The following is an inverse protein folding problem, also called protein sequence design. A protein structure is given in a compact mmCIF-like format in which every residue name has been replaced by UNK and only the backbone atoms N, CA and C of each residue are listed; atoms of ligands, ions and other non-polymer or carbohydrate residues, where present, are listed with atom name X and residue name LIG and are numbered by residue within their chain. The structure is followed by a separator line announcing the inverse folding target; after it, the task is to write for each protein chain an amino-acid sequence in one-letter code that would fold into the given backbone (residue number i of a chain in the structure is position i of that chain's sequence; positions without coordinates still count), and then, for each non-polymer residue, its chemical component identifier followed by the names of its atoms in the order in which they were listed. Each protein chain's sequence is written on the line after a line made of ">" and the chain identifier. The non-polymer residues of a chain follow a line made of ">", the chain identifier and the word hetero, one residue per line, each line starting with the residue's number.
data_IF_124437958452
#
_entry.id   IF_124437958452
#
_cell.length_a   1.000
_cell.length_b   1.000
_cell.length_c   1.000
_cell.angle_alpha   90.00
_cell.angle_beta   90.00
_cell.angle_gamma   90.00
#
_symmetry.space_group_name_H-M   'P 1'
#
loop_
_entity.id
_entity.type
_entity.pdbx_description
1 polymer ?
#
# COMPACT_ATOMS: atom_id res chain seq x y z
N UNK A 1 18.09 6.27 15.12
CA UNK A 1 17.19 7.44 14.42
C UNK A 1 16.10 8.49 15.13
N UNK A 2 16.21 9.49 16.04
CA UNK A 2 15.27 9.96 16.63
C UNK A 2 13.93 10.58 15.81
N UNK A 3 12.80 10.17 16.06
CA UNK A 3 11.62 10.42 15.61
C UNK A 3 11.46 11.87 14.90
N UNK A 4 12.36 12.78 15.24
CA UNK A 4 12.31 14.05 14.74
C UNK A 4 11.36 14.66 16.31
N UNK A 5 10.57 16.04 15.89
CA UNK A 5 9.78 16.70 17.14
C UNK A 5 8.41 15.82 17.41
N UNK A 6 8.35 15.21 18.19
CA UNK A 6 7.21 14.17 19.15
C UNK A 6 6.27 14.92 18.99
N UNK A 7 6.25 16.30 19.10
CA UNK A 7 4.37 17.15 19.02
C UNK A 7 3.99 16.57 17.37
N UNK A 8 5.20 16.92 16.56
CA UNK A 8 4.46 16.61 15.08
C UNK A 8 4.20 15.03 14.81
N UNK A 9 4.33 14.21 15.12
CA UNK A 9 4.45 12.57 14.90
C UNK A 9 3.46 11.67 15.92
N UNK A 10 3.05 11.16 15.80
CA UNK A 10 2.40 10.37 16.54
C UNK A 10 2.33 8.70 16.05
N UNK A 11 2.92 7.80 17.32
CA UNK A 11 2.47 6.35 16.73
C UNK A 11 1.33 6.12 17.38
N UNK A 12 0.40 5.01 17.16
CA UNK A 12 -0.91 4.59 17.81
C UNK A 12 -0.80 2.78 17.46
N UNK A 13 -1.42 2.16 18.60
CA UNK A 13 -1.75 0.81 18.22
C UNK A 13 -3.32 1.81 18.12
N UNK A 14 -3.68 0.49 16.38
CA UNK A 14 -4.86 0.72 16.27
C UNK A 14 -6.15 -0.13 17.02
N UNK A 15 -5.52 -1.27 17.36
CA UNK A 15 -6.55 -1.70 18.82
C UNK A 15 -7.12 -1.13 19.21
N UNK A 16 -6.26 -0.14 20.15
CA UNK A 16 -6.58 0.69 21.29
C UNK A 16 -6.99 1.90 21.14
N UNK A 17 -7.67 1.97 19.63
CA UNK A 17 -8.88 3.10 19.20
C UNK A 17 -9.79 2.04 18.39
N UNK A 18 -11.21 1.62 19.45
CA UNK A 18 -12.30 1.22 19.09
C UNK A 18 -12.95 1.97 17.74
N UNK A 19 -12.99 3.69 17.39
CA UNK A 19 -13.66 4.12 16.97
C UNK A 19 -13.88 3.75 15.26
N UNK A 20 -11.97 3.34 15.39
CA UNK A 20 -11.77 3.27 13.75
C UNK A 20 -12.32 2.12 13.21
N UNK A 21 -12.72 0.72 14.43
CA UNK A 21 -13.46 -0.13 13.61
C UNK A 21 -14.68 0.43 13.93
N UNK A 22 -15.61 1.14 14.53
CA UNK A 22 -16.88 1.56 14.25
C UNK A 22 -17.06 2.43 12.76
N UNK A 23 -16.36 3.08 12.87
CA UNK A 23 -16.77 4.15 11.74
C UNK A 23 -16.29 3.47 10.40
N UNK A 24 -15.28 2.43 10.68
CA UNK A 24 -15.59 1.43 9.31
C UNK A 24 -16.76 0.54 8.97
N UNK A 25 -17.56 0.16 9.96
CA UNK A 25 -18.41 -0.37 9.92
C UNK A 25 -20.04 0.53 9.60
N UNK A 26 -19.63 1.97 10.20
CA UNK A 26 -20.53 3.07 9.30
C UNK A 26 -20.45 2.80 8.01
N UNK A 27 -19.22 2.97 7.20
CA UNK A 27 -18.92 3.10 6.14
C UNK A 27 -18.97 2.35 5.02
N UNK A 28 -18.95 0.89 5.26
CA UNK A 28 -19.56 -0.09 4.94
C UNK A 28 -20.97 0.02 4.23
N UNK A 29 -21.74 0.45 4.90
CA UNK A 29 -23.31 1.32 4.71
C UNK A 29 -23.40 2.06 3.43
N UNK A 30 -21.76 2.61 3.18
CA UNK A 30 -22.48 4.01 1.78
C UNK A 30 -21.32 3.61 1.04
N UNK A 31 -20.99 2.07 1.16
CA UNK A 31 -20.89 1.41 -0.72
C UNK A 31 -20.85 0.10 -1.14
N UNK A 32 -21.53 -0.17 -2.21
CA UNK A 32 -21.40 -1.45 -2.58
C UNK A 32 -20.55 -2.82 -2.57
N UNK A 33 -20.88 -3.93 -2.34
CA UNK A 33 -19.81 -5.16 -2.74
C UNK A 33 -19.58 -4.84 -4.15
N UNK A 34 -20.25 -4.51 -5.16
CA UNK A 34 -19.84 -4.71 -6.82
C UNK A 34 -18.79 -3.48 -7.04
N UNK A 35 -19.10 -1.96 -5.94
CA UNK A 35 -17.98 -1.16 -6.06
C UNK A 35 -16.73 -1.62 -5.52
N UNK A 36 -16.64 -2.35 -5.08
CA UNK A 36 -15.30 -2.84 -3.89
C UNK A 36 -14.98 -3.69 -4.87
N UNK A 37 -15.74 -4.71 -5.31
CA UNK A 37 -14.64 -5.81 -6.17
C UNK A 37 -14.50 -5.59 -7.36
N UNK A 38 -14.94 -4.11 -8.22
CA UNK A 38 -14.59 -3.47 -9.37
C UNK A 38 -13.05 -3.01 -9.15
N UNK A 39 -12.61 -2.44 -7.66
CA UNK A 39 -11.33 -1.74 -7.63
C UNK A 39 -10.25 -2.35 -8.29
N UNK A 40 -9.62 -1.95 -8.83
CA UNK A 40 -8.46 -2.64 -9.71
C UNK A 40 -7.21 -3.22 -8.98
N UNK A 41 -6.76 -2.82 -7.64
CA UNK A 41 -6.03 -3.97 -6.31
C UNK A 41 -6.63 -4.70 -5.99
N UNK A 42 -7.93 -4.39 -5.47
CA UNK A 42 -8.66 -5.96 -4.94
C UNK A 42 -8.75 -6.77 -5.88
N UNK A 43 -9.65 -6.55 -7.30
CA UNK A 43 -9.30 -7.47 -8.76
C UNK A 43 -8.07 -8.35 -8.64
N UNK A 44 -6.89 -7.51 -8.72
CA UNK A 44 -5.19 -8.44 -8.78
C UNK A 44 -4.95 -9.51 -7.71
N UNK A 45 -5.17 -8.48 -6.41
CA UNK A 45 -5.13 -9.33 -5.26
C UNK A 45 -6.10 -10.37 -4.93
N UNK A 46 -7.22 -10.53 -5.45
CA UNK A 46 -8.09 -11.58 -5.31
C UNK A 46 -7.35 -12.79 -6.44
N UNK A 47 -7.14 -12.46 -7.57
CA UNK A 47 -6.41 -13.47 -8.62
C UNK A 47 -4.73 -14.25 -8.25
N UNK A 48 -4.11 -13.47 -7.47
CA UNK A 48 -2.84 -13.34 -6.74
C UNK A 48 -3.16 -14.31 -5.72
N UNK A 49 -4.36 -14.65 -4.76
CA UNK A 49 -4.72 -15.30 -3.63
C UNK A 49 -5.20 -16.67 -4.10
N UNK A 50 -5.88 -16.52 -5.30
CA UNK A 50 -7.02 -18.01 -5.39
C UNK A 50 -8.33 -17.68 -5.31
N UNK A 51 -8.33 -16.45 -4.44
CA UNK A 51 -9.79 -16.24 -3.77
C UNK A 51 -11.04 -16.42 -4.96
N UNK A 52 -11.19 -16.23 -5.55
CA UNK A 52 -11.85 -16.19 -7.00
C UNK A 52 -13.33 -17.15 -6.79
N UNK A 53 -13.34 -18.09 -6.19
CA UNK A 53 -14.35 -18.99 -5.55
C UNK A 53 -14.81 -18.71 -4.06
N UNK A 54 -14.35 -17.96 -3.26
CA UNK A 54 -14.29 -18.16 -1.95
C UNK A 54 -13.74 -16.69 -1.57
N UNK A 55 -14.23 -15.75 -1.82
CA UNK A 55 -13.05 -14.53 -0.91
C UNK A 55 -13.26 -14.31 0.79
N UNK A 56 -12.74 -14.27 1.36
CA UNK A 56 -12.89 -14.15 2.91
C UNK A 56 -14.18 -12.68 3.01
N UNK A 57 -14.41 -12.48 3.99
CA UNK A 57 -15.12 -11.08 4.03
C UNK A 57 -14.22 -10.22 4.75
N UNK A 58 -13.18 -10.38 5.68
CA UNK A 58 -12.65 -9.40 6.13
C UNK A 58 -11.53 -9.00 5.21
N UNK A 59 -10.94 -9.95 4.38
CA UNK A 59 -9.90 -8.99 2.58
C UNK A 59 -10.79 -8.40 2.17
N UNK A 60 -12.68 -8.80 2.22
CA UNK A 60 -12.90 -8.00 1.11
C UNK A 60 -13.42 -6.31 1.91
N UNK A 61 -13.22 -6.53 2.84
CA UNK A 61 -13.44 -5.41 3.93
C UNK A 61 -12.50 -4.30 4.00
N UNK A 62 -10.94 -5.23 3.64
CA UNK A 62 -10.40 -4.04 3.94
C UNK A 62 -9.73 -2.47 3.47
N UNK A 63 -10.60 -2.46 2.14
CA UNK A 63 -10.40 -0.90 1.57
C UNK A 63 -11.27 -0.20 2.17
N UNK A 64 -12.33 -0.36 3.02
CA UNK A 64 -13.29 0.18 3.70
C UNK A 64 -12.48 0.69 5.06
N UNK A 65 -11.48 -0.29 5.70
CA UNK A 65 -10.85 -0.19 7.00
C UNK A 65 -10.20 0.96 6.90
N UNK A 66 -9.32 0.89 5.44
CA UNK A 66 -8.35 1.61 5.36
C UNK A 66 -8.77 3.03 4.94
N UNK A 67 -10.23 3.47 4.62
CA UNK A 67 -10.63 4.12 4.34
C UNK A 67 -10.96 5.16 5.87
N UNK A 68 -11.05 4.06 7.07
CA UNK A 68 -11.55 4.73 7.95
C UNK A 68 -10.42 5.17 8.88
N UNK A 69 -9.25 4.31 8.63
CA UNK A 69 -7.53 5.00 9.08
C UNK A 69 -7.57 6.20 8.75
N UNK A 70 -7.87 6.32 7.35
CA UNK A 70 -7.43 7.73 6.78
C UNK A 70 -8.33 9.30 7.24
N UNK A 71 -9.52 8.84 7.44
CA UNK A 71 -10.46 9.47 7.44
C UNK A 71 -10.62 9.47 9.21
N UNK A 72 -10.50 9.34 9.76
CA UNK A 72 -10.80 9.14 11.13
C UNK A 72 -9.61 10.28 12.04
N UNK A 73 -8.92 10.64 11.29
CA UNK A 73 -7.95 11.74 11.77
C UNK A 73 -7.90 12.70 10.76
N UNK A 74 -8.68 12.87 9.36
CA UNK A 74 -8.85 14.06 9.23
C UNK A 74 -7.56 14.27 8.43
N UNK A 75 -6.91 12.61 7.52
CA UNK A 75 -5.40 13.41 6.83
C UNK A 75 -5.82 14.15 5.75
N UNK A 76 -5.31 15.37 5.36
CA UNK A 76 -5.49 15.93 4.33
C UNK A 76 -4.15 15.42 2.91
N UNK A 77 -3.39 14.93 3.54
CA UNK A 77 -2.66 14.16 2.47
C UNK A 77 -1.90 12.74 3.08
N UNK A 78 -1.88 11.70 1.98
CA UNK A 78 -1.45 10.54 2.18
C UNK A 78 -0.25 10.27 1.40
N UNK A 79 0.99 9.74 1.69
CA UNK A 79 2.25 9.61 1.07
C UNK A 79 2.27 8.03 0.98
N UNK A 80 1.87 7.63 -0.56
CA UNK A 80 1.63 6.09 -0.73
C UNK A 80 2.87 6.22 -2.40
N UNK A 81 2.28 4.65 -2.40
CA UNK A 81 2.86 4.12 -3.87
C UNK A 81 1.76 3.99 -4.81
N UNK A 82 2.14 4.25 -6.25
CA UNK A 82 1.11 4.34 -6.83
C UNK A 82 -0.54 2.81 -6.72
N UNK A 83 0.17 1.93 -6.42
CA UNK A 83 -0.57 0.70 -6.19
C UNK A 83 -1.93 1.03 -5.12
N UNK A 84 -1.83 2.05 -4.24
CA UNK A 84 -2.80 2.69 -3.38
C UNK A 84 -3.68 4.10 -3.94
N UNK A 85 -3.30 4.00 -5.36
CA UNK A 85 -4.17 5.05 -5.89
C UNK A 85 -6.06 5.11 -5.61
N UNK A 86 -5.61 3.60 -6.28
CA UNK A 86 -7.52 2.70 -6.29
C UNK A 86 -8.03 3.39 -4.67
N UNK A 87 -7.19 2.95 -3.94
CA UNK A 87 -7.49 2.90 -2.42
C UNK A 87 -8.22 4.11 -2.00
N UNK A 88 -7.49 5.30 -2.22
CA UNK A 88 -7.92 6.33 -2.06
C UNK A 88 -8.62 6.98 -3.11
N UNK A 89 -9.10 6.44 -4.18
CA UNK A 89 -10.11 6.71 -4.97
C UNK A 89 -11.31 6.29 -4.31
N UNK A 90 -11.43 5.02 -3.47
CA UNK A 90 -12.69 4.55 -2.79
C UNK A 90 -12.65 5.82 -1.37
N UNK A 91 -11.51 5.72 -0.91
CA UNK A 91 -11.72 6.83 0.49
C UNK A 91 -12.47 7.84 -0.16
N UNK A 92 -12.14 8.50 -0.73
CA UNK A 92 -12.40 9.94 -1.22
C UNK A 92 -14.28 9.71 -1.96
N UNK A 93 -14.59 8.90 -2.50
CA UNK A 93 -16.19 8.47 -2.65
C UNK A 93 -16.55 8.16 -1.77
N UNK A 94 -16.34 7.48 -0.68
CA UNK A 94 -17.15 7.46 0.43
C UNK A 94 -17.15 8.83 1.67
N UNK A 95 -15.63 9.59 1.61
CA UNK A 95 -15.54 11.20 2.42
C UNK A 95 -16.96 11.65 1.74
N UNK A 96 -17.06 11.85 0.08
CA UNK A 96 -17.93 12.55 -0.52
C UNK A 96 -19.71 12.21 0.11
N UNK A 97 -19.84 10.82 -0.23
CA UNK A 97 -21.15 10.31 -0.03
C UNK A 97 -21.46 10.35 1.26
N UNK A 98 -20.45 10.15 2.59
CA UNK A 98 -20.81 10.57 4.21
C UNK A 98 -20.90 12.03 3.75
N UNK A 99 -20.71 12.98 3.44
CA UNK A 99 -20.80 14.45 3.85
C UNK A 99 -21.70 14.90 3.25
N UNK A 100 -22.19 14.40 1.92
CA UNK A 100 -23.66 14.48 1.29
C UNK A 100 -24.82 14.03 2.17
N UNK A 101 -24.89 12.50 2.72
CA UNK A 101 -25.75 12.25 3.54
C UNK A 101 -25.80 13.00 4.54
N UNK A 102 -24.42 13.26 5.72
CA UNK A 102 -25.02 13.37 6.66
C UNK A 102 -24.48 15.22 6.97
N UNK A 103 -23.48 15.04 7.01
CA UNK A 103 -22.42 16.56 7.18
C UNK A 103 -21.39 16.68 6.75
N UNK A 104 -20.91 18.23 6.16
CA UNK A 104 -19.84 17.76 5.76
C UNK A 104 -18.46 17.94 7.11
N UNK A 105 -18.29 16.70 7.31
CA UNK A 105 -17.48 16.61 8.38
C UNK A 105 -15.99 15.80 7.98
N UNK A 106 -16.14 15.02 7.08
CA UNK A 106 -15.12 13.86 6.68
C UNK A 106 -13.62 15.19 5.79
N UNK A 107 -12.58 14.52 5.87
CA UNK A 107 -11.54 15.64 4.67
C UNK A 107 -11.60 14.32 3.52
N UNK A 108 -11.50 14.99 2.36
CA UNK A 108 -11.14 14.37 1.12
C UNK A 108 -9.37 14.40 0.96
N UNK A 109 -8.89 13.40 1.14
CA UNK A 109 -7.17 13.38 0.89
C UNK A 109 -6.72 13.27 -0.31
N UNK A 110 -5.63 13.92 -0.12
CA UNK A 110 -5.24 13.51 -1.64
C UNK A 110 -3.53 13.10 -1.49
N UNK A 111 -3.10 11.49 -2.62
CA UNK A 111 -2.19 11.36 -2.58
C UNK A 111 -1.22 12.25 -2.60
N UNK A 112 -0.34 11.95 -2.09
CA UNK A 112 1.36 12.19 -2.28
C UNK A 112 2.46 10.59 -2.96
N UNK A 113 2.48 11.20 -4.02
CA UNK A 113 3.50 9.87 -4.89
C UNK A 113 4.89 10.66 -4.78
N UNK A 114 5.58 9.57 -4.45
CA UNK A 114 7.12 10.29 -4.76
C UNK A 114 7.78 10.62 -6.00
N UNK A 115 8.26 12.09 -6.09
CA UNK A 115 9.08 12.34 -7.37
C UNK A 115 9.58 11.33 -8.09
N UNK A 116 10.64 11.02 -7.66
CA UNK A 116 11.81 10.08 -8.66
C UNK A 116 10.32 8.37 -9.19
N UNK A 117 10.16 7.88 -10.35
CA UNK A 117 9.71 7.31 -10.88
C UNK A 117 9.98 5.58 -10.19
N UNK A 118 11.12 5.36 -9.90
CA UNK A 118 11.76 4.31 -9.19
C UNK A 118 11.50 3.78 -7.89
N UNK A 119 11.11 5.39 -7.05
CA UNK A 119 10.19 5.08 -5.87
C UNK A 119 8.77 4.93 -5.93
N UNK A 120 8.20 5.28 -6.99
CA UNK A 120 6.95 4.66 -6.96
C UNK A 120 6.19 3.50 -7.00
N UNK A 121 7.10 2.36 -7.41
CA UNK A 121 7.07 1.00 -7.15
C UNK A 121 8.41 0.33 -6.79
N UNK A 122 8.97 -0.14 -5.64
CA UNK A 122 10.12 -0.66 -5.60
C UNK A 122 10.21 -1.76 -6.05
N UNK A 123 11.05 -2.60 -7.11
CA UNK A 123 11.57 -3.63 -7.36
C UNK A 123 11.79 -4.58 -6.55
N UNK A 124 11.59 -5.95 -6.77
CA UNK A 124 12.00 -7.12 -5.31
C UNK A 124 13.72 -6.93 -5.59
N UNK A 125 14.00 -8.12 -5.36
CA UNK A 125 15.63 -8.19 -5.43
C UNK A 125 16.06 -9.24 -6.62
N UNK A 126 14.45 -9.86 -7.11
CA UNK A 126 14.59 -10.50 -8.26
C UNK A 126 14.98 -9.54 -9.62
N UNK A 127 14.88 -7.90 -9.18
CA UNK A 127 15.04 -6.85 -10.44
C UNK A 127 13.46 -7.18 -10.95
N UNK A 128 12.71 -7.62 -11.10
CA UNK A 128 11.33 -7.66 -11.98
C UNK A 128 10.11 -7.24 -11.55
N UNK A 129 9.58 -8.53 -10.58
CA UNK A 129 8.12 -8.11 -10.03
C UNK A 129 8.54 -7.15 -8.66
N UNK A 130 7.49 -6.85 -8.28
CA UNK A 130 7.28 -5.65 -6.92
C UNK A 130 7.86 -6.41 -6.05
N UNK A 131 8.75 -5.46 -5.21
CA UNK A 131 8.41 -6.26 -3.95
C UNK A 131 7.69 -6.50 -2.97
N UNK A 132 7.84 -7.85 -2.41
CA UNK A 132 6.44 -8.40 -1.80
C UNK A 132 7.45 -9.73 -0.92
N UNK A 133 6.61 -9.00 0.54
CA UNK A 133 7.23 -10.88 1.54
C UNK A 133 6.40 -12.00 0.66
N UNK A 134 5.16 -12.23 -0.03
CA UNK A 134 4.60 -13.43 -0.38
C UNK A 134 5.24 -14.04 -1.33
N UNK A 135 6.10 -12.99 -2.08
CA UNK A 135 6.82 -13.59 -3.52
C UNK A 135 8.24 -13.93 -2.82
N UNK A 136 8.66 -13.37 -1.89
CA UNK A 136 10.15 -13.77 -0.90
C UNK A 136 11.42 -13.08 -1.56
N UNK A 137 10.55 -12.13 -2.57
CA UNK A 137 11.68 -11.30 -2.96
C UNK A 137 11.96 -10.39 -2.22
N UNK A 138 12.31 -9.87 -1.13
CA UNK A 138 12.70 -9.14 -0.41
C UNK A 138 13.76 -9.65 0.83
N UNK A 139 14.36 -8.69 1.18
CA UNK A 139 15.28 -8.92 2.76
C UNK A 139 14.51 -8.50 4.21
N UNK A 140 14.27 -9.24 5.31
CA UNK A 140 13.56 -8.77 5.81
C UNK A 140 14.19 -8.58 7.13
N UNK A 141 13.98 -7.73 8.09
CA UNK A 141 14.35 -7.39 9.26
C UNK A 141 14.89 -8.45 10.32
N UNK A 142 14.06 -9.46 10.33
CA UNK A 142 14.39 -11.09 10.57
C UNK A 142 15.42 -11.94 10.10
N UNK A 143 16.18 -11.27 8.99
CA UNK A 143 16.86 -12.18 8.39
C UNK A 143 18.17 -12.14 9.36
N UNK A 144 19.13 -13.31 9.16
CA UNK A 144 20.35 -13.46 9.75
C UNK A 144 21.54 -13.03 8.53
N UNK A 145 22.60 -12.67 9.69
CA UNK A 145 23.82 -12.07 8.40
C UNK A 145 24.10 -13.00 7.47
N UNK A 146 23.94 -14.47 7.42
CA UNK A 146 24.32 -15.24 6.28
C UNK A 146 23.28 -15.28 4.98
N UNK A 147 21.81 -14.93 5.57
CA UNK A 147 20.96 -14.93 4.63
C UNK A 147 20.73 -13.59 3.73
N UNK A 148 20.98 -12.51 4.63
CA UNK A 148 21.33 -11.43 3.79
C UNK A 148 22.28 -11.47 2.88
N UNK A 149 23.38 -11.88 3.36
CA UNK A 149 24.97 -11.89 2.07
C UNK A 149 24.00 -12.88 1.17
N UNK A 150 23.21 -14.17 1.31
CA UNK A 150 23.09 -14.88 0.31
C UNK A 150 21.84 -13.93 -0.82
N UNK A 151 20.91 -13.41 0.12
CA UNK A 151 20.30 -12.53 -1.18
C UNK A 151 20.37 -11.30 -1.76
N UNK A 152 21.94 -10.72 -1.05
CA UNK A 152 22.29 -9.79 -1.32
C UNK A 152 23.19 -10.67 -2.92
N UNK A 153 23.83 -11.36 -3.06
CA UNK A 153 24.76 -12.03 -4.06
C UNK A 153 23.99 -12.43 -5.19
N UNK A 154 22.31 -12.72 -4.71
CA UNK A 154 21.14 -12.71 -5.90
C UNK A 154 20.83 -11.80 -5.74
N UNK A 155 20.79 -10.60 -6.05
CA UNK A 155 20.17 -9.53 -5.99
C UNK A 155 20.36 -9.47 -8.30
N UNK A 156 19.41 -8.88 -9.00
CA UNK A 156 19.33 -8.82 -9.90
C UNK A 156 20.51 -7.64 -10.12
N UNK A 157 21.52 -7.54 -11.19
CA UNK A 157 22.29 -6.42 -11.04
C UNK A 157 21.98 -5.84 -12.47
N UNK A 158 20.96 -5.93 -12.90
CA UNK A 158 20.16 -5.57 -14.80
C UNK A 158 21.24 -6.44 -15.65
N UNK A 159 20.91 -5.89 -17.00
CA UNK A 159 21.60 -7.03 -18.17
C UNK A 159 23.20 -6.73 -17.67
N UNK A 160 23.78 -8.06 -18.17
CA UNK A 160 25.12 -8.32 -17.96
C UNK A 160 25.59 -7.18 -18.94
N UNK A 161 26.51 -6.95 -18.76
CA UNK A 161 27.87 -6.08 -19.62
C UNK A 161 28.69 -7.11 -20.58
N UNK A 162 28.65 -6.61 -21.76
CA UNK A 162 29.08 -7.80 -22.68
C UNK A 162 30.33 -6.95 -22.84
N UNK A 163 30.93 -5.79 -22.88
CA UNK A 163 32.31 -4.80 -22.86
C UNK A 163 32.82 -4.53 -21.50
N UNK A 164 33.99 -4.34 -21.22
CA UNK A 164 33.83 -2.84 -20.22
C UNK A 164 33.98 -1.25 -20.57
N UNK A 165 33.61 -1.17 -21.47
CA UNK A 165 33.43 0.06 -22.63
C UNK A 165 32.39 0.40 -22.38
N UNK A 166 31.35 -0.49 -22.25
CA UNK A 166 29.71 -0.61 -22.24
C UNK A 166 29.29 0.38 -20.82
N UNK A 167 28.49 1.31 -20.85
CA UNK A 167 28.03 1.94 -19.77
C UNK A 167 27.25 0.95 -19.29
N UNK A 168 27.05 1.42 -18.04
CA UNK A 168 26.19 0.83 -16.90
C UNK A 168 24.76 1.18 -17.74
N UNK A 169 23.46 0.64 -17.11
CA UNK A 169 22.28 0.05 -17.37
C UNK A 169 21.81 0.41 -16.18
N UNK A 170 20.56 1.41 -15.82
CA UNK A 170 19.92 1.24 -14.53
C UNK A 170 18.58 0.58 -14.05
N UNK A 171 17.66 0.17 -15.54
CA UNK A 171 17.03 -0.58 -15.32
C UNK A 171 16.93 -1.96 -14.91
N UNK A 172 16.23 -2.67 -14.18
CA UNK A 172 16.33 -4.07 -13.89
C UNK A 172 17.48 -4.58 -12.43
N UNK A 173 17.93 -2.95 -12.50
CA UNK A 173 18.91 -3.21 -10.80
C UNK A 173 18.38 -3.33 -9.84
N UNK A 174 18.28 -4.06 -8.91
CA UNK A 174 17.69 -4.38 -7.81
C UNK A 174 17.81 -3.42 -6.48
#
# INVERSE_FOLDING_TARGET
>A
RGLGDVYKRQLYIQSMIPELAELTTYLMNLISVSRVQRNPTVKTEIKMRNFEANIPLGFFCYPVSQAADITAFKATTVPAGEDQEPMLEVTRELVRRFNQIYAPVLVEPEILLPENAVCRRLPGTDGKEKMSKSLGNCIYLSDDEKTVWKKVKKMSNGEPRMSMEEPGHLEGNA
#
